data_IF_569844933956
#
_entry.id   IF_569844933956
#
_cell.length_a   1.000
_cell.length_b   1.000
_cell.length_c   1.000
_cell.angle_alpha   90.00
_cell.angle_beta   90.00
_cell.angle_gamma   90.00
#
_symmetry.space_group_name_H-M   'P 1'
#
loop_
_entity.id
_entity.type
_entity.pdbx_description
1 polymer ?
#
# COMPACT_ATOMS: atom_id res chain seq x y z
N UNK A 1 -22.67 -0.49 -8.09
CA UNK A 1 -22.36 -1.93 -8.72
C UNK A 1 -21.01 -1.98 -8.10
N UNK A 2 -19.98 -3.03 -7.33
CA UNK A 2 -18.71 -3.38 -7.66
C UNK A 2 -17.92 -3.93 -9.08
N UNK A 3 -16.81 -2.98 -8.57
CA UNK A 3 -16.54 -3.43 -10.45
C UNK A 3 -15.96 -4.95 -10.18
N UNK A 4 -15.45 -5.36 -11.50
CA UNK A 4 -15.50 -7.10 -12.26
C UNK A 4 -13.92 -7.23 -12.74
N UNK A 5 -13.79 -5.67 -13.15
CA UNK A 5 -12.28 -5.32 -13.84
C UNK A 5 -11.46 -3.89 -13.49
N UNK A 6 -10.31 -4.25 -13.71
CA UNK A 6 -9.73 -2.75 -13.51
C UNK A 6 -9.91 -2.13 -15.00
N UNK A 7 -9.82 -0.77 -14.16
CA UNK A 7 -9.94 0.45 -15.71
C UNK A 7 -8.84 0.77 -15.77
N UNK A 8 -8.70 1.04 -16.86
CA UNK A 8 -7.18 1.72 -17.12
C UNK A 8 -7.19 3.05 -17.19
N UNK A 9 -6.27 3.81 -16.48
CA UNK A 9 -6.16 5.15 -16.49
C UNK A 9 -4.90 5.59 -17.07
N UNK A 10 -4.81 6.72 -17.88
CA UNK A 10 -3.85 7.16 -18.65
C UNK A 10 -3.11 8.40 -17.58
N UNK A 11 -2.19 8.44 -17.28
CA UNK A 11 -1.32 9.76 -16.58
C UNK A 11 -0.29 9.82 -17.46
N UNK A 12 0.14 11.42 -18.11
CA UNK A 12 0.90 11.47 -19.31
C UNK A 12 0.80 10.44 -20.25
N UNK A 13 2.36 9.72 -20.06
CA UNK A 13 2.88 8.29 -21.04
C UNK A 13 2.60 7.17 -20.36
N UNK A 14 2.13 7.23 -19.60
CA UNK A 14 1.98 5.69 -18.45
C UNK A 14 0.39 5.68 -18.22
N UNK A 15 0.45 4.16 -18.35
CA UNK A 15 -1.11 3.79 -18.49
C UNK A 15 -1.03 2.81 -16.94
N UNK A 16 -1.86 3.05 -15.81
CA UNK A 16 -2.00 2.28 -14.96
C UNK A 16 -3.56 2.18 -14.64
N UNK A 17 -3.65 0.35 -13.59
CA UNK A 17 -4.63 -0.59 -13.41
C UNK A 17 -5.28 0.20 -12.28
N UNK A 18 -6.64 0.69 -12.81
CA UNK A 18 -7.36 1.56 -11.17
C UNK A 18 -8.40 0.86 -10.87
N UNK A 19 -8.86 0.00 -9.69
CA UNK A 19 -9.91 -0.06 -9.49
C UNK A 19 -10.54 1.01 -9.09
N UNK A 20 -11.87 1.17 -9.77
CA UNK A 20 -12.75 2.35 -10.31
C UNK A 20 -13.79 2.20 -9.31
N UNK A 21 -13.96 2.97 -7.96
CA UNK A 21 -14.90 2.72 -7.33
C UNK A 21 -16.24 3.94 -7.56
N UNK A 22 -15.74 5.07 -8.56
CA UNK A 22 -16.81 5.65 -9.05
C UNK A 22 -18.33 5.07 -9.18
N UNK A 23 -18.61 4.14 -9.58
CA UNK A 23 -20.03 3.80 -9.61
C UNK A 23 -20.02 2.77 -8.71
N UNK A 24 -19.93 2.88 -7.17
CA UNK A 24 -20.08 2.39 -6.48
C UNK A 24 -21.21 3.49 -5.60
N UNK A 25 -22.66 2.90 -5.54
CA UNK A 25 -23.69 3.77 -4.81
C UNK A 25 -23.24 4.20 -3.52
N UNK A 26 -24.00 5.79 -3.69
CA UNK A 26 -23.76 6.32 -2.05
C UNK A 26 -21.90 6.33 -2.21
N UNK A 27 -21.05 6.43 -2.95
CA UNK A 27 -19.50 6.56 -2.91
C UNK A 27 -19.08 7.70 -1.83
N UNK A 28 -20.02 8.66 -2.36
CA UNK A 28 -19.24 9.81 -2.66
C UNK A 28 -20.04 11.09 -1.33
N UNK A 29 -21.02 10.17 -0.56
CA UNK A 29 -21.33 10.60 0.58
C UNK A 29 -20.69 10.14 1.76
N UNK A 30 -19.84 9.49 1.74
CA UNK A 30 -19.06 8.32 2.27
C UNK A 30 -17.30 8.69 2.68
N UNK A 31 -16.95 9.35 4.05
CA UNK A 31 -15.75 9.97 4.43
C UNK A 31 -14.61 8.91 3.29
N UNK A 32 -13.67 9.94 3.18
CA UNK A 32 -12.65 10.04 1.97
C UNK A 32 -11.88 8.57 3.07
N UNK A 33 -11.68 7.88 4.29
CA UNK A 33 -11.18 6.78 4.83
C UNK A 33 -11.85 5.72 4.52
N UNK A 34 -13.26 5.45 4.43
CA UNK A 34 -14.02 4.35 4.04
C UNK A 34 -13.81 4.25 2.39
N UNK A 35 -13.68 5.57 1.39
CA UNK A 35 -13.66 4.73 -0.03
C UNK A 35 -11.71 4.61 0.23
N UNK A 36 -11.36 4.95 0.66
CA UNK A 36 -9.63 4.33 0.45
C UNK A 36 -9.73 3.12 0.87
N UNK A 37 -10.68 2.52 2.23
CA UNK A 37 -10.83 1.24 2.37
C UNK A 37 -11.57 0.40 1.22
N UNK A 38 -12.34 1.21 0.79
CA UNK A 38 -13.47 0.22 -0.46
C UNK A 38 -12.28 0.17 -1.43
N UNK A 39 -12.00 0.85 -1.93
CA UNK A 39 -10.85 1.18 -2.74
C UNK A 39 -9.56 -0.34 -2.73
N UNK A 40 -8.86 -0.07 -1.86
CA UNK A 40 -8.06 -1.42 -0.89
C UNK A 40 -8.98 -2.86 -1.26
N UNK A 41 -10.14 -3.21 -0.95
CA UNK A 41 -10.74 -4.23 -0.56
C UNK A 41 -10.95 -4.63 -1.86
N UNK A 42 -11.38 -3.81 -3.14
CA UNK A 42 -11.70 -4.26 -4.26
C UNK A 42 -10.96 -4.43 -5.06
N UNK A 43 -9.84 -3.51 -4.89
CA UNK A 43 -8.44 -4.05 -5.72
C UNK A 43 -7.63 -5.50 -5.38
N UNK A 44 -7.73 -5.64 -4.10
CA UNK A 44 -7.47 -7.13 -3.52
C UNK A 44 -8.47 -8.53 -4.22
N UNK A 45 -9.86 -7.99 -4.11
CA UNK A 45 -11.11 -8.83 -5.29
C UNK A 45 -10.44 -8.97 -6.17
N UNK A 46 -10.10 -8.26 -6.92
CA UNK A 46 -9.44 -7.91 -8.76
C UNK A 46 -8.08 -8.88 -8.94
N UNK A 47 -7.24 -9.20 -7.71
CA UNK A 47 -6.20 -9.55 -7.97
C UNK A 47 -6.26 -11.02 -7.10
N UNK A 48 -7.71 -11.49 -7.02
CA UNK A 48 -8.21 -12.47 -6.62
C UNK A 48 -7.54 -12.97 -5.43
N UNK A 49 -7.26 -12.08 -4.43
CA UNK A 49 -6.50 -12.59 -2.97
C UNK A 49 -7.44 -12.27 -1.95
N UNK A 50 -8.71 -11.58 -2.49
CA UNK A 50 -10.34 -11.36 -1.29
C UNK A 50 -11.25 -12.00 -1.96
N UNK A 51 -11.60 -12.87 -1.33
CA UNK A 51 -13.65 -13.41 -1.66
C UNK A 51 -14.32 -13.00 -0.72
N UNK A 52 -14.06 -12.39 0.75
CA UNK A 52 -14.84 -11.58 0.88
C UNK A 52 -15.40 -10.53 0.76
N UNK A 53 -15.03 -9.84 -0.18
CA UNK A 53 -14.79 -8.11 -0.79
C UNK A 53 -15.96 -7.72 -0.72
N UNK A 54 -17.32 -8.38 -1.60
CA UNK A 54 -18.48 -7.50 -1.42
C UNK A 54 -19.36 -8.02 0.15
N UNK A 55 -18.99 -8.07 0.59
CA UNK A 55 -19.67 -8.24 2.20
C UNK A 55 -18.76 -6.92 3.09
N UNK A 56 -17.52 -6.93 2.87
CA UNK A 56 -16.89 -6.15 3.41
C UNK A 56 -17.22 -4.76 3.25
N UNK A 57 -17.64 -4.63 1.54
CA UNK A 57 -18.04 -3.19 1.18
C UNK A 57 -19.30 -3.10 1.87
N UNK A 58 -20.44 -3.94 1.70
CA UNK A 58 -21.58 -3.79 2.11
C UNK A 58 -21.59 -3.29 3.28
N UNK A 59 -20.80 -3.59 4.34
CA UNK A 59 -20.63 -3.62 5.92
C UNK A 59 -20.67 -2.12 5.91
N UNK A 60 -19.45 -1.55 5.12
CA UNK A 60 -18.62 -0.55 4.98
C UNK A 60 -19.90 1.01 4.78
N UNK A 61 -20.02 0.49 3.93
CA UNK A 61 -21.48 1.46 3.45
C UNK A 61 -22.32 1.53 4.21
N UNK A 62 -22.94 0.35 4.89
CA UNK A 62 -24.13 0.32 5.87
C UNK A 62 -23.33 0.85 7.04
N UNK A 63 -22.67 1.10 7.13
CA UNK A 63 -21.56 2.02 8.71
C UNK A 63 -21.88 0.70 9.93
N UNK A 64 -21.59 -0.44 9.41
CA UNK A 64 -21.63 -1.61 10.33
C UNK A 64 -20.29 -1.48 11.38
N UNK A 65 -20.54 -1.50 12.47
CA UNK A 65 -19.32 -1.16 13.47
C UNK A 65 -19.06 -2.74 13.81
N UNK A 66 -17.69 -2.80 14.47
CA UNK A 66 -17.32 -4.51 14.78
C UNK A 66 -17.44 -5.61 13.70
N UNK A 67 -17.56 -5.27 12.02
CA UNK A 67 -17.30 -5.80 11.27
C UNK A 67 -15.31 -6.11 10.56
N UNK A 68 -15.07 -7.15 10.57
CA UNK A 68 -13.57 -7.48 10.52
C UNK A 68 -13.85 -7.31 8.94
N UNK A 69 -12.37 -6.03 8.52
CA UNK A 69 -12.33 -5.80 6.91
C UNK A 69 -10.78 -6.28 6.88
N UNK A 70 -10.56 -6.69 5.81
CA UNK A 70 -9.12 -7.13 5.27
C UNK A 70 -8.78 -5.75 4.53
N UNK A 71 -7.02 -5.63 5.12
CA UNK A 71 -6.69 -4.28 4.58
C UNK A 71 -5.43 -4.91 4.21
N UNK A 72 -4.56 -4.75 2.71
CA UNK A 72 -2.95 -4.97 2.29
C UNK A 72 -2.59 -3.48 2.05
N UNK A 73 -1.34 -2.89 2.41
CA UNK A 73 -0.83 -1.75 1.36
C UNK A 73 -0.41 -2.10 0.50
N UNK A 74 -0.09 -0.64 -0.01
CA UNK A 74 0.62 -0.76 -1.17
C UNK A 74 2.21 -0.73 -0.88
N UNK A 75 2.24 -0.24 -0.24
CA UNK A 75 3.84 0.30 0.06
C UNK A 75 4.35 0.07 1.74
N UNK A 76 5.18 0.10 1.59
CA UNK A 76 5.38 0.08 3.22
C UNK A 76 6.31 1.30 3.87
N UNK A 77 6.35 2.05 4.64
CA UNK A 77 7.21 3.13 4.73
C UNK A 77 7.75 2.98 6.54
N UNK A 78 9.20 2.74 5.84
CA UNK A 78 10.06 2.38 7.36
C UNK A 78 10.80 3.22 7.63
N UNK A 79 11.07 3.92 8.82
CA UNK A 79 11.96 5.05 8.93
C UNK A 79 13.15 4.32 9.42
N UNK A 80 14.42 4.99 9.66
CA UNK A 80 15.85 4.37 9.70
C UNK A 80 15.85 4.27 11.41
N UNK A 81 15.35 4.75 12.41
CA UNK A 81 15.32 4.51 13.77
C UNK A 81 14.97 3.43 14.24
N UNK A 82 13.64 3.37 13.84
CA UNK A 82 13.12 1.84 14.48
C UNK A 82 13.25 0.70 13.33
N UNK A 83 12.95 1.25 11.88
CA UNK A 83 12.87 0.02 10.78
C UNK A 83 14.27 -0.94 10.88
N UNK A 84 14.88 -0.72 11.40
CA UNK A 84 16.51 -0.92 11.06
C UNK A 84 16.37 -2.77 11.64
N UNK A 85 15.21 -3.05 12.63
CA UNK A 85 15.30 -4.11 13.20
C UNK A 85 14.62 -5.02 11.98
N UNK A 86 13.48 -4.59 11.52
CA UNK A 86 13.02 -5.39 10.15
C UNK A 86 14.59 -5.63 9.03
N UNK A 87 15.32 -4.87 8.88
CA UNK A 87 16.51 -5.24 7.75
C UNK A 87 17.17 -6.34 8.34
N UNK A 88 17.33 -6.16 9.32
CA UNK A 88 18.46 -7.22 10.22
C UNK A 88 17.32 -8.44 10.17
N UNK A 89 16.24 -8.74 10.67
CA UNK A 89 15.68 -10.12 10.44
C UNK A 89 15.35 -10.94 9.09
N UNK A 90 15.00 -9.71 7.80
CA UNK A 90 15.66 -9.74 6.38
C UNK A 90 16.90 -10.49 5.66
N UNK A 91 17.65 -10.25 6.51
CA UNK A 91 19.23 -10.28 6.87
C UNK A 91 19.68 -11.96 7.17
N UNK A 92 18.79 -11.64 8.25
CA UNK A 92 19.26 -13.13 9.08
C UNK A 92 18.25 -14.26 8.16
N UNK A 93 16.80 -14.18 7.55
CA UNK A 93 16.24 -15.05 7.18
C UNK A 93 17.00 -15.36 5.60
N UNK A 94 17.57 -14.44 4.64
CA UNK A 94 18.17 -14.61 3.88
C UNK A 94 19.45 -15.86 4.23
N UNK A 95 19.83 -15.48 5.10
CA UNK A 95 21.12 -16.33 5.15
C UNK A 95 20.77 -17.51 6.07
N UNK A 96 20.19 -17.41 6.57
CA UNK A 96 19.33 -18.82 7.20
C UNK A 96 19.04 -19.70 5.85
N UNK A 97 18.66 -19.36 4.92
CA UNK A 97 18.09 -19.99 3.61
C UNK A 97 19.39 -20.37 2.84
N UNK A 98 20.35 -19.43 2.57
CA UNK A 98 21.57 -19.78 1.97
C UNK A 98 22.52 -20.96 2.92
N UNK A 99 22.39 -21.22 3.75
CA UNK A 99 22.73 -22.09 4.90
C UNK A 99 22.58 -23.51 4.28
N UNK A 100 21.15 -23.51 3.85
CA UNK A 100 20.30 -24.64 3.94
C UNK A 100 20.34 -24.81 2.38
N UNK A 101 20.86 -24.16 1.31
CA UNK A 101 21.22 -24.20 0.13
C UNK A 101 19.78 -23.61 -1.20
N UNK A 102 18.86 -23.50 -0.03
CA UNK A 102 17.39 -22.16 -1.02
C UNK A 102 18.08 -20.97 -1.31
N UNK A 103 17.80 -20.64 -2.61
CA UNK A 103 18.10 -19.02 -2.68
C UNK A 103 17.33 -18.35 -1.95
N UNK A 104 18.04 -16.98 -1.72
CA UNK A 104 18.08 -15.95 -0.52
C UNK A 104 16.68 -15.03 -1.36
N UNK A 105 16.66 -15.06 -2.55
CA UNK A 105 15.43 -13.99 -3.47
C UNK A 105 13.82 -14.72 -2.58
N UNK A 106 13.74 -15.75 -2.19
CA UNK A 106 12.74 -15.87 -1.53
C UNK A 106 12.12 -15.53 -0.38
N UNK A 107 12.98 -14.44 0.09
CA UNK A 107 12.62 -13.67 1.29
C UNK A 107 12.66 -11.83 0.62
N UNK A 108 11.29 -12.06 -0.22
CA UNK A 108 11.11 -10.54 -0.60
C UNK A 108 9.78 -9.95 0.10
N UNK A 109 9.64 -8.75 0.05
CA UNK A 109 8.65 -7.98 0.80
C UNK A 109 7.52 -8.20 -0.92
N UNK A 110 6.03 -8.43 -0.60
CA UNK A 110 5.20 -8.83 -1.37
C UNK A 110 4.65 -6.81 -2.10
N UNK A 111 5.09 -6.30 -1.22
CA UNK A 111 5.12 -4.79 -1.47
C UNK A 111 6.34 -3.87 -1.27
N UNK A 112 6.10 -2.78 -2.02
CA UNK A 112 7.80 -1.76 -2.18
C UNK A 112 8.07 -1.62 -0.20
N UNK A 113 8.98 -1.59 -0.32
CA UNK A 113 9.73 -0.59 1.28
C UNK A 113 9.98 0.36 0.69
N UNK A 114 9.46 1.65 1.36
CA UNK A 114 10.47 2.33 0.98
C UNK A 114 11.74 2.93 2.69
N UNK A 115 12.72 3.09 2.72
CA UNK A 115 13.42 3.57 3.67
C UNK A 115 13.47 4.77 3.84
N UNK A 116 12.97 5.45 5.08
CA UNK A 116 13.13 7.28 4.87
C UNK A 116 14.00 7.74 6.20
N UNK A 117 15.03 8.59 5.95
CA UNK A 117 15.89 8.95 7.10
C UNK A 117 14.92 10.04 8.04
N UNK A 118 14.73 9.25 9.74
CA UNK A 118 14.14 10.33 10.66
C UNK A 118 14.65 10.83 11.44
N UNK A 119 15.89 11.67 10.91
CA UNK A 119 17.00 11.95 11.87
C UNK A 119 16.92 13.94 11.93
N UNK A 120 16.83 14.66 13.01
CA UNK A 120 16.67 15.93 12.88
C UNK A 120 18.14 16.04 12.30
N UNK A 121 18.35 16.63 10.90
CA UNK A 121 19.11 17.60 10.47
C UNK A 121 19.39 18.94 9.96
N UNK A 122 20.20 19.64 9.80
CA UNK A 122 20.98 20.96 10.29
C UNK A 122 21.02 20.81 8.66
N UNK A 123 19.89 21.68 8.23
CA UNK A 123 19.35 22.04 6.73
C UNK A 123 19.72 24.05 6.56
N UNK A 124 21.15 23.43 5.93
CA UNK A 124 22.14 25.21 5.45
C UNK A 124 21.09 26.00 4.41
N UNK A 125 20.67 25.55 3.80
CA UNK A 125 19.77 25.87 2.42
C UNK A 125 17.94 25.31 2.45
N UNK A 126 16.61 26.31 2.76
CA UNK A 126 15.67 26.04 2.48
C UNK A 126 15.08 26.85 1.81
N UNK A 127 13.66 26.77 1.34
CA UNK A 127 12.83 27.45 0.82
C UNK A 127 13.20 28.71 -0.52
N UNK A 128 14.38 28.45 -0.62
CA UNK A 128 14.90 29.45 -1.78
C UNK A 128 15.65 28.79 -3.45
N UNK A 129 15.85 29.47 -4.42
CA UNK A 129 16.05 28.87 -5.69
C UNK A 129 17.50 28.31 -5.82
N UNK A 130 18.55 28.79 -4.68
CA UNK A 130 19.55 28.69 -4.03
C UNK A 130 19.31 26.93 -3.42
N UNK A 131 18.60 26.73 -2.78
CA UNK A 131 18.49 25.37 -2.45
C UNK A 131 18.31 24.12 -3.66
N UNK A 132 17.85 24.41 -4.82
CA UNK A 132 17.89 24.10 -5.26
C UNK A 132 19.05 23.40 -6.68
N UNK A 133 20.09 24.08 -6.24
CA UNK A 133 21.18 24.34 -6.97
C UNK A 133 22.92 23.72 -6.06
N UNK A 134 22.40 23.76 -4.73
CA UNK A 134 23.43 23.14 -3.45
C UNK A 134 22.85 22.08 -3.36
#
# INVERSE_FOLDING_TARGET
MIPTNFKKLKILNQEYDVADISNITNIENLPFSHRILIENIIRQKLLGRNNNADDQVKSIIEGKIGTAINFSPNRILSHDILGKVMLVDFLAYREALENKGISQDLVQPDVPVDVVIDHSLQVDYFGSDEAKIK
#
